data_IF_947535541753
#
_entry.id   IF_947535541753
#
_cell.length_a   1.000
_cell.length_b   1.000
_cell.length_c   1.000
_cell.angle_alpha   90.00
_cell.angle_beta   90.00
_cell.angle_gamma   90.00
#
_symmetry.space_group_name_H-M   'P 1'
#
loop_
_entity.id
_entity.type
_entity.pdbx_description
1 polymer ?
#
# COMPACT_ATOMS: atom_id res chain seq x y z
N UNK A 1 26.42 -10.88 1.80
CA UNK A 1 25.33 -11.22 1.10
C UNK A 1 23.93 -10.98 2.10
N UNK A 2 23.11 -10.95 1.53
CA UNK A 2 21.87 -10.77 2.23
C UNK A 2 21.39 -11.92 2.97
N UNK A 3 20.80 -11.76 4.11
CA UNK A 3 20.15 -13.16 5.02
C UNK A 3 19.27 -13.05 4.45
N UNK A 4 18.63 -14.70 3.70
CA UNK A 4 17.34 -14.76 3.31
C UNK A 4 17.17 -14.64 1.87
N UNK A 5 18.16 -13.97 1.09
CA UNK A 5 18.12 -14.33 -0.75
C UNK A 5 18.26 -15.31 -1.15
N UNK A 6 17.51 -16.16 -1.75
CA UNK A 6 17.44 -16.99 -2.84
C UNK A 6 16.94 -16.71 -4.14
N UNK A 7 18.04 -16.52 -5.12
CA UNK A 7 17.70 -16.16 -6.62
C UNK A 7 16.45 -17.69 -7.17
N UNK A 8 15.50 -17.17 -8.08
CA UNK A 8 14.45 -18.00 -8.28
C UNK A 8 13.54 -18.46 -7.31
N UNK A 9 13.33 -18.11 -6.39
CA UNK A 9 12.62 -18.86 -4.74
C UNK A 9 11.13 -18.33 -5.18
N UNK A 10 11.30 -17.49 -5.93
CA UNK A 10 9.40 -16.88 -5.76
C UNK A 10 9.04 -17.15 -7.58
N UNK A 11 8.09 -17.90 -7.55
CA UNK A 11 7.29 -18.10 -9.02
C UNK A 11 6.50 -16.95 -8.99
N UNK A 12 6.04 -16.90 -10.47
CA UNK A 12 5.18 -15.83 -11.60
C UNK A 12 3.89 -16.19 -10.66
N UNK A 13 3.40 -16.68 -10.03
CA UNK A 13 2.28 -17.30 -9.66
C UNK A 13 2.15 -16.96 -7.56
N UNK A 14 3.57 -17.00 -7.15
CA UNK A 14 4.49 -16.50 -5.70
C UNK A 14 3.99 -14.90 -5.65
N UNK A 15 4.89 -14.48 -7.08
CA UNK A 15 4.57 -12.56 -7.46
C UNK A 15 3.46 -12.31 -7.28
N UNK A 16 2.28 -12.80 -8.10
CA UNK A 16 0.95 -12.12 -8.36
C UNK A 16 0.25 -12.60 -7.15
N UNK A 17 0.34 -13.73 -6.16
CA UNK A 17 -0.10 -13.74 -4.71
C UNK A 17 0.58 -13.05 -3.73
N UNK A 18 1.78 -12.33 -3.73
CA UNK A 18 2.26 -11.54 -2.54
C UNK A 18 1.70 -10.36 -3.35
N UNK A 19 1.48 -9.71 -4.64
CA UNK A 19 0.92 -8.35 -5.11
C UNK A 19 -0.22 -8.17 -4.68
N UNK A 20 -1.35 -8.96 -5.12
CA UNK A 20 -2.71 -8.80 -4.79
C UNK A 20 -2.77 -9.30 -3.40
N UNK A 21 -2.03 -9.78 -2.56
CA UNK A 21 -1.80 -10.22 -1.09
C UNK A 21 -2.30 -8.53 0.03
N UNK A 22 -0.82 -7.70 -0.89
CA UNK A 22 -1.21 -6.35 -0.19
C UNK A 22 -2.24 -5.61 -0.19
N UNK A 23 -2.27 -5.44 -1.97
CA UNK A 23 -3.15 -4.63 -2.47
C UNK A 23 -4.68 -5.10 -1.38
N UNK A 24 -4.92 -6.51 -1.72
CA UNK A 24 -6.65 -6.70 -0.96
C UNK A 24 -6.45 -6.10 0.21
N UNK A 25 -5.81 -6.61 0.95
CA UNK A 25 -5.71 -6.20 2.30
C UNK A 25 -5.79 -4.95 2.69
N UNK A 26 -4.56 -4.24 2.34
CA UNK A 26 -4.91 -2.68 2.59
C UNK A 26 -6.31 -1.52 1.71
N UNK A 27 -6.57 -2.01 0.69
CA UNK A 27 -7.15 -1.48 -0.43
C UNK A 27 -8.56 -1.73 -0.28
N UNK A 28 -9.00 -2.82 -0.64
CA UNK A 28 -10.49 -2.66 -0.71
C UNK A 28 -11.43 -2.41 0.26
N UNK A 29 -10.96 -3.47 1.37
CA UNK A 29 -11.22 -3.51 2.61
C UNK A 29 -11.27 -1.92 3.94
N UNK A 30 -9.87 -1.81 3.58
CA UNK A 30 -9.90 -0.29 4.61
C UNK A 30 -10.46 0.79 3.67
N UNK A 31 -10.60 1.10 2.14
CA UNK A 31 -10.83 2.27 1.80
C UNK A 31 -11.54 2.41 0.87
N UNK A 32 -12.66 1.19 0.75
CA UNK A 32 -13.86 1.68 -0.29
C UNK A 32 -15.17 2.68 0.65
N UNK A 33 -14.92 2.19 1.76
CA UNK A 33 -16.10 3.58 2.28
C UNK A 33 -15.68 4.68 2.49
N UNK A 34 -13.85 4.93 2.56
CA UNK A 34 -13.84 6.36 2.63
C UNK A 34 -13.90 6.77 1.02
N UNK A 35 -13.59 5.89 -0.26
CA UNK A 35 -13.82 5.85 -1.03
C UNK A 35 -15.68 6.24 -1.76
N UNK A 36 -16.47 6.03 -1.01
CA UNK A 36 -17.81 6.58 -1.38
C UNK A 36 -18.33 7.63 -0.54
N UNK A 37 -17.61 7.88 0.41
CA UNK A 37 -17.66 9.36 1.34
C UNK A 37 -17.25 10.56 0.35
N UNK A 38 -16.14 9.84 -0.21
CA UNK A 38 -15.38 10.98 -1.62
C UNK A 38 -16.36 11.35 -2.43
N UNK A 39 -16.93 10.28 -2.77
CA UNK A 39 -17.27 10.29 -4.44
C UNK A 39 -18.94 9.57 -4.68
N UNK A 40 -19.63 9.10 -3.04
CA UNK A 40 -21.52 9.02 -3.35
C UNK A 40 -21.30 7.78 -4.38
N UNK A 41 -21.97 7.35 -4.97
CA UNK A 41 -22.48 6.76 -5.91
C UNK A 41 -21.31 6.00 -7.20
N UNK A 42 -20.59 7.48 -7.50
CA UNK A 42 -19.41 7.07 -8.27
C UNK A 42 -18.59 6.10 -7.98
N UNK A 43 -18.34 5.61 -6.40
CA UNK A 43 -17.00 4.83 -6.14
C UNK A 43 -16.68 3.66 -6.41
N UNK A 44 -17.55 2.58 -7.50
CA UNK A 44 -17.12 1.37 -8.24
C UNK A 44 -16.57 2.70 -9.45
N UNK A 45 -16.80 3.60 -9.74
CA UNK A 45 -15.87 4.07 -11.57
C UNK A 45 -14.87 5.10 -10.59
N UNK A 46 -14.90 5.18 -9.36
CA UNK A 46 -13.70 6.18 -8.67
C UNK A 46 -12.22 4.87 -8.59
N UNK A 47 -12.86 3.45 -8.43
CA UNK A 47 -11.75 2.42 -8.39
C UNK A 47 -11.78 1.86 -10.08
N UNK A 48 -11.94 2.34 -10.60
CA UNK A 48 -12.05 2.23 -12.25
C UNK A 48 -10.67 3.05 -12.34
N UNK A 49 -11.27 4.09 -12.30
CA UNK A 49 -10.35 5.07 -12.80
C UNK A 49 -8.79 5.33 -12.11
N UNK A 50 -8.70 4.86 -10.77
CA UNK A 50 -7.64 4.84 -9.73
C UNK A 50 -6.68 3.26 -10.05
N UNK A 51 -7.47 2.73 -10.46
CA UNK A 51 -6.59 1.39 -11.57
C UNK A 51 -6.30 2.02 -13.16
N UNK A 52 -6.71 2.50 -13.92
CA UNK A 52 -6.21 2.74 -15.06
C UNK A 52 -5.09 4.10 -14.42
N UNK A 53 -5.21 4.90 -13.43
CA UNK A 53 -4.18 5.70 -13.10
C UNK A 53 -3.04 5.05 -12.70
N UNK A 54 -3.10 3.94 -11.74
CA UNK A 54 -2.05 3.23 -10.90
C UNK A 54 -1.10 2.70 -12.56
N UNK A 55 -2.35 2.59 -13.22
CA UNK A 55 -1.62 1.37 -14.81
C UNK A 55 -0.87 2.12 -15.15
N UNK A 56 -0.90 3.74 -15.21
CA UNK A 56 0.25 4.19 -15.96
C UNK A 56 1.37 4.19 -15.11
N UNK A 57 1.13 4.95 -13.75
CA UNK A 57 2.40 4.75 -12.92
C UNK A 57 3.01 3.13 -12.87
N UNK A 58 2.55 2.38 -13.08
CA UNK A 58 3.02 1.03 -13.14
C UNK A 58 3.84 0.17 -14.15
N UNK A 59 3.57 1.34 -15.62
CA UNK A 59 4.33 1.66 -16.30
C UNK A 59 6.00 1.91 -16.26
N UNK A 60 6.13 2.71 -15.32
CA UNK A 60 7.95 3.49 -15.30
C UNK A 60 8.25 2.28 -14.13
N UNK A 61 7.79 1.58 -13.30
CA UNK A 61 8.03 0.26 -12.31
C UNK A 61 8.39 -0.47 -13.14
N UNK A 62 7.82 -1.24 -14.12
CA UNK A 62 7.63 -2.34 -14.85
C UNK A 62 9.37 -2.34 -15.90
N UNK A 63 9.22 -1.32 -16.37
CA UNK A 63 10.21 -0.57 -17.10
C UNK A 63 11.62 -0.74 -16.51
N UNK A 64 11.43 -0.07 -15.25
CA UNK A 64 12.83 -0.24 -14.24
C UNK A 64 12.91 -1.74 -13.81
N UNK A 65 12.09 -2.52 -13.63
CA UNK A 65 12.25 -4.12 -13.31
C UNK A 65 12.56 -4.74 -13.93
N UNK A 66 12.44 -5.10 -15.03
CA UNK A 66 12.82 -5.08 -16.71
C UNK A 66 13.81 -4.97 -17.06
N UNK A 67 14.65 -3.69 -16.48
CA UNK A 67 16.16 -3.18 -16.81
C UNK A 67 16.89 -3.66 -15.83
N UNK A 68 16.79 -3.42 -14.40
CA UNK A 68 17.27 -3.40 -13.03
C UNK A 68 16.36 -4.40 -12.35
N UNK A 69 16.46 -6.08 -12.54
CA UNK A 69 15.48 -6.71 -11.48
C UNK A 69 16.48 -7.14 -10.49
N UNK A 70 15.75 -6.55 -8.88
CA UNK A 70 16.88 -6.42 -7.57
C UNK A 70 16.06 -6.97 -6.72
N UNK A 71 16.56 -7.20 -5.42
CA UNK A 71 15.98 -7.71 -4.12
C UNK A 71 16.07 -6.39 -3.38
N UNK A 72 16.69 -5.11 -4.13
CA UNK A 72 16.61 -3.98 -3.18
C UNK A 72 14.83 -2.81 -4.08
N UNK A 73 14.59 -3.51 -4.91
CA UNK A 73 13.34 -2.82 -5.58
C UNK A 73 13.19 -1.48 -5.66
N UNK A 74 12.93 -0.07 -5.02
CA UNK A 74 12.60 0.49 -5.47
C UNK A 74 13.90 1.42 -4.87
N UNK A 75 14.42 1.08 -3.40
CA UNK A 75 15.81 1.76 -3.61
C UNK A 75 17.06 1.60 -4.05
N UNK A 76 16.83 0.59 -5.36
CA UNK A 76 17.76 0.12 -6.39
C UNK A 76 17.68 1.09 -7.60
N UNK A 77 16.35 1.01 -7.62
CA UNK A 77 15.64 2.07 -9.03
C UNK A 77 16.04 3.60 -8.42
N UNK A 78 15.52 4.32 -7.05
CA UNK A 78 16.40 5.34 -6.74
C UNK A 78 18.02 5.84 -6.83
N UNK A 79 18.61 4.81 -6.98
CA UNK A 79 20.10 4.75 -6.68
C UNK A 79 20.63 4.86 -8.22
N UNK A 80 19.56 3.97 -9.24
CA UNK A 80 20.16 4.03 -11.12
C UNK A 80 19.35 5.28 -11.35
N UNK A 81 18.15 5.67 -10.85
CA UNK A 81 17.72 7.07 -11.49
C UNK A 81 18.55 8.47 -10.95
N UNK A 82 19.04 8.51 -9.65
CA UNK A 82 19.36 9.66 -8.96
C UNK A 82 21.16 9.34 -8.26
N UNK A 83 21.81 8.46 -8.79
CA UNK A 83 23.27 7.93 -7.91
C UNK A 83 22.49 7.54 -6.82
N UNK A 84 24.10 7.68 -5.68
CA UNK A 84 24.61 7.37 -4.62
C UNK A 84 24.33 9.32 -4.16
N UNK A 85 23.24 9.17 -3.21
CA UNK A 85 22.68 11.21 -2.33
C UNK A 85 22.15 10.94 -2.02
N UNK A 86 21.86 11.90 -1.28
CA UNK A 86 20.79 12.53 -0.26
C UNK A 86 19.18 12.28 -1.44
N UNK A 87 18.85 12.57 -2.19
CA UNK A 87 17.58 12.28 -2.85
C UNK A 87 17.47 10.67 -3.45
N UNK A 88 18.61 10.13 -3.00
CA UNK A 88 18.39 8.32 -3.34
C UNK A 88 17.66 8.20 -1.60
N UNK A 89 18.62 8.52 -0.83
CA UNK A 89 18.38 7.93 0.75
C UNK A 89 16.94 8.31 0.78
N UNK A 90 16.72 9.42 0.65
CA UNK A 90 15.88 10.05 1.12
C UNK A 90 14.25 9.72 0.76
N UNK A 91 14.15 9.67 -0.67
CA UNK A 91 13.18 8.68 -1.50
C UNK A 91 13.17 7.14 -0.92
N UNK A 92 13.86 6.58 -0.61
CA UNK A 92 14.31 5.07 -0.37
C UNK A 92 13.41 4.92 1.26
N UNK A 93 13.68 5.93 1.83
CA UNK A 93 13.22 6.22 3.30
C UNK A 93 11.95 6.75 3.26
N UNK A 94 11.39 7.71 2.41
CA UNK A 94 9.96 8.09 2.49
C UNK A 94 8.82 6.78 1.86
N UNK A 95 9.61 6.07 1.02
CA UNK A 95 8.93 4.87 0.53
C UNK A 95 8.87 3.91 1.81
N UNK A 96 9.82 3.49 2.60
CA UNK A 96 9.93 2.76 3.51
C UNK A 96 8.67 3.18 4.86
N UNK A 97 8.50 4.41 4.44
CA UNK A 97 7.64 5.43 5.87
C UNK A 97 6.15 5.06 5.04
N UNK A 98 6.06 5.69 3.71
CA UNK A 98 4.47 5.13 3.51
C UNK A 98 4.85 3.18 3.26
N UNK A 99 5.47 2.78 3.09
CA UNK A 99 5.01 1.36 3.22
C UNK A 99 4.41 0.73 4.92
N UNK A 100 5.16 1.47 6.07
CA UNK A 100 5.12 1.29 7.49
C UNK A 100 3.76 1.80 7.35
N UNK A 101 3.21 3.09 7.08
CA UNK A 101 2.12 3.30 7.24
C UNK A 101 0.61 2.62 6.64
N UNK A 102 0.91 1.75 5.16
CA UNK A 102 0.16 1.28 5.00
C UNK A 102 0.05 -0.26 6.12
N UNK A 103 1.36 -0.80 7.05
CA UNK A 103 0.75 -1.53 8.14
C UNK A 103 0.12 -1.25 9.28
N UNK A 104 0.05 0.23 9.38
CA UNK A 104 -0.58 0.49 9.94
C UNK A 104 -2.03 0.52 10.00
N UNK A 105 -2.45 1.24 8.44
CA UNK A 105 -3.71 0.98 7.95
C UNK A 105 -4.16 -0.41 7.19
N UNK A 106 -3.69 -1.23 7.65
CA UNK A 106 -3.91 -2.81 7.42
C UNK A 106 -4.11 -3.18 9.43
N UNK A 107 -3.87 -3.05 9.97
CA UNK A 107 -3.71 -3.61 11.18
C UNK A 107 -4.91 -2.47 12.18
N UNK A 108 -5.23 -0.87 11.67
CA UNK A 108 -6.78 -0.76 11.82
C UNK A 108 -8.17 -1.52 11.19
N UNK A 109 -7.74 -1.60 10.13
CA UNK A 109 -8.60 -2.55 9.13
C UNK A 109 -9.35 -4.03 10.25
N UNK A 110 -8.27 -4.47 10.23
CA UNK A 110 -8.17 -5.79 11.08
C UNK A 110 -8.85 -5.64 12.75
N UNK A 111 -8.54 -4.52 13.15
CA UNK A 111 -9.63 -4.23 14.62
C UNK A 111 -11.01 -3.70 14.57
N UNK A 112 -11.23 -2.65 12.98
CA UNK A 112 -12.92 -2.35 12.87
C UNK A 112 -13.69 -3.44 12.31
N UNK A 113 -12.80 -4.55 11.51
CA UNK A 113 -13.66 -5.62 11.14
C UNK A 113 -13.56 -6.64 12.11
N UNK A 114 -12.72 -7.14 12.90
CA UNK A 114 -12.70 -7.95 13.79
C UNK A 114 -14.01 -7.49 14.89
N UNK A 115 -14.44 -6.30 15.22
CA UNK A 115 -15.02 -6.14 16.15
C UNK A 115 -16.18 -6.18 15.98
N UNK A 116 -16.85 -6.09 14.36
CA UNK A 116 -17.81 -6.67 13.83
C UNK A 116 -18.70 -8.30 14.59
N UNK A 117 -17.38 -8.97 14.99
CA UNK A 117 -18.16 -10.36 15.41
C UNK A 117 -18.57 -9.83 16.78
N UNK A 118 -18.43 -8.65 17.30
CA UNK A 118 -18.59 -8.30 19.29
C UNK A 118 -19.97 -7.11 18.74
N UNK A 119 -20.78 -6.86 19.86
CA UNK A 119 -22.20 -5.91 20.09
C UNK A 119 -21.07 -5.01 20.38
N UNK A 120 -20.24 -4.15 20.26
CA UNK A 120 -19.40 -3.20 20.75
C UNK A 120 -19.26 -2.10 19.86
N UNK A 121 -19.85 -0.52 19.95
CA UNK A 121 -19.81 0.16 19.17
C UNK A 121 -18.78 0.92 18.44
N UNK A 122 -19.13 1.50 17.55
CA UNK A 122 -17.71 2.01 16.50
C UNK A 122 -16.99 3.17 17.47
N UNK A 123 -15.91 2.99 16.61
CA UNK A 123 -14.73 4.11 17.54
C UNK A 123 -14.20 3.66 19.22
N UNK A 124 -14.76 2.40 19.24
CA UNK A 124 -14.25 1.52 20.35
C UNK A 124 -12.04 1.79 20.58
N UNK A 125 -11.69 1.86 21.49
CA UNK A 125 -9.83 1.85 22.01
C UNK A 125 -9.60 0.30 21.83
N UNK A 126 -10.65 -0.26 21.49
CA UNK A 126 -10.60 -2.15 21.08
C UNK A 126 -10.11 -2.15 19.53
N UNK A 127 -10.63 -1.16 18.60
CA UNK A 127 -9.79 -1.44 17.05
C UNK A 127 -8.34 -1.10 17.30
N UNK A 128 -7.55 0.10 17.89
CA UNK A 128 -6.25 0.29 18.02
C UNK A 128 -5.82 -0.91 18.76
N UNK A 129 -6.15 -1.46 19.93
CA UNK A 129 -5.78 -2.29 20.47
C UNK A 129 -5.42 -3.79 19.93
N UNK A 130 -6.20 -4.48 18.93
CA UNK A 130 -6.36 -5.45 18.03
C UNK A 130 -5.52 -4.82 16.89
N UNK A 131 -5.34 -3.91 16.59
CA UNK A 131 -4.40 -3.83 15.89
C UNK A 131 -2.57 -3.56 16.23
N UNK A 132 -2.75 -3.29 17.28
CA UNK A 132 -1.55 -3.43 18.01
C UNK A 132 -1.03 -5.01 18.05
N UNK A 133 -2.00 -5.87 18.96
CA UNK A 133 -2.33 -7.27 18.76
C UNK A 133 -1.74 -7.91 17.37
N UNK A 134 -1.66 -7.35 16.12
CA UNK A 134 -1.98 -8.26 15.10
C UNK A 134 -0.53 -7.83 14.82
N UNK A 135 0.03 -6.48 14.96
CA UNK A 135 1.44 -5.79 14.79
C UNK A 135 2.51 -7.16 15.29
N UNK A 136 2.28 -7.17 16.61
CA UNK A 136 3.19 -7.71 17.71
C UNK A 136 2.98 -9.33 17.03
N UNK A 137 2.18 -10.01 16.86
CA UNK A 137 1.73 -11.03 16.01
C UNK A 137 2.75 -11.15 14.81
N UNK A 138 2.93 -10.28 14.07
CA UNK A 138 3.20 -10.13 12.72
C UNK A 138 5.12 -10.08 12.71
N UNK A 139 5.17 -9.20 13.73
CA UNK A 139 6.46 -9.11 14.28
C UNK A 139 7.28 -10.82 14.96
N UNK A 140 6.56 -11.36 15.81
CA UNK A 140 6.90 -12.89 15.72
C UNK A 140 7.11 -13.76 15.37
N UNK A 141 6.34 -13.64 14.24
CA UNK A 141 6.22 -14.54 13.38
C UNK A 141 7.62 -14.61 12.38
N UNK A 142 7.51 -13.09 11.79
CA UNK A 142 9.22 -12.93 11.19
C UNK A 142 10.31 -12.87 11.75
N UNK A 143 10.17 -12.77 13.12
CA UNK A 143 11.45 -12.96 13.82
C UNK A 143 11.91 -14.50 14.01
N UNK A 144 10.67 -15.76 14.07
CA UNK A 144 10.91 -16.97 13.85
C UNK A 144 11.49 -17.66 13.00
N UNK A 145 11.92 -17.44 11.46
CA UNK A 145 12.71 -17.91 10.88
C UNK A 145 11.97 -18.69 10.23
N UNK A 146 11.44 -18.08 8.64
CA UNK A 146 10.43 -18.63 7.75
C UNK A 146 10.56 -19.72 7.03
N UNK A 147 10.63 -20.78 6.63
CA UNK A 147 10.09 -21.89 5.63
C UNK A 147 8.05 -21.73 5.74
N UNK A 148 7.72 -21.55 6.19
CA UNK A 148 5.98 -20.75 6.11
C UNK A 148 5.58 -19.93 5.38
N UNK A 149 6.20 -18.73 5.30
CA UNK A 149 5.64 -17.79 4.45
C UNK A 149 5.10 -18.20 2.88
N UNK A 150 6.36 -18.78 2.52
CA UNK A 150 6.33 -19.10 1.04
C UNK A 150 4.94 -19.58 0.57
N UNK A 151 4.56 -20.83 1.39
CA UNK A 151 3.95 -21.79 0.81
C UNK A 151 2.28 -21.30 1.64
N UNK A 152 2.36 -20.81 2.74
CA UNK A 152 1.10 -19.82 3.05
C UNK A 152 0.77 -18.97 2.12
N UNK A 153 1.20 -17.92 1.48
CA UNK A 153 1.10 -17.01 0.84
C UNK A 153 -0.22 -17.41 -0.35
N UNK A 154 0.35 -18.20 -0.98
CA UNK A 154 -0.65 -18.93 -2.08
C UNK A 154 -2.07 -19.08 -1.51
N UNK A 155 -1.85 -20.14 -0.59
CA UNK A 155 -3.04 -20.56 -0.04
C UNK A 155 -3.83 -19.39 0.75
N UNK A 156 -3.70 -18.08 1.38
CA UNK A 156 -3.99 -17.21 1.86
C UNK A 156 -4.49 -16.31 0.50
N UNK A 157 -3.45 -16.37 -0.40
CA UNK A 157 -4.12 -15.63 -1.52
C UNK A 157 -5.39 -16.27 -2.22
N UNK A 158 -5.15 -17.44 -2.22
CA UNK A 158 -6.31 -18.14 -2.52
C UNK A 158 -7.65 -17.65 -2.03
N UNK A 159 -7.81 -18.34 -0.54
CA UNK A 159 -8.87 -18.24 0.29
C UNK A 159 -8.92 -16.75 0.21
N UNK A 160 -8.31 -15.45 0.32
CA UNK A 160 -9.37 -14.63 0.03
C UNK A 160 -9.51 -13.99 -1.02
N UNK A 161 -9.02 -14.10 -2.45
CA UNK A 161 -9.59 -13.88 -3.58
C UNK A 161 -10.81 -14.53 -4.11
N UNK A 162 -10.87 -15.89 -3.48
CA UNK A 162 -11.68 -17.06 -3.79
C UNK A 162 -13.36 -16.45 -2.51
N UNK A 163 -12.51 -16.36 -1.35
CA UNK A 163 -13.92 -15.45 0.05
C UNK A 163 -14.23 -14.21 -0.48
N UNK A 164 -13.85 -13.56 -1.16
CA UNK A 164 -14.15 -12.43 -1.70
C UNK A 164 -15.02 -12.68 -3.05
N UNK A 165 -14.76 -13.10 -3.97
CA UNK A 165 -15.68 -13.04 -5.04
C UNK A 165 -17.12 -14.09 -4.70
N UNK A 166 -16.61 -15.05 -3.83
CA UNK A 166 -17.83 -15.63 -3.27
C UNK A 166 -18.90 -14.24 -2.53
N UNK A 167 -18.37 -13.54 -1.56
CA UNK A 167 -18.50 -12.95 -1.16
C UNK A 167 -19.62 -11.46 -2.25
N UNK A 168 -19.13 -11.29 -2.99
CA UNK A 168 -19.61 -10.43 -3.89
C UNK A 168 -20.71 -11.11 -5.33
N UNK A 169 -20.37 -12.17 -5.22
CA UNK A 169 -21.38 -12.82 -6.78
C UNK A 169 -22.68 -12.86 -5.93
N UNK A 170 -21.89 -13.89 -4.72
CA UNK A 170 -23.54 -13.76 -4.05
C UNK A 170 -24.40 -12.82 -3.60
N UNK A 171 -23.60 -11.46 -3.28
CA UNK A 171 -24.04 -10.27 -2.75
C UNK A 171 -24.76 -9.97 -4.09
N UNK A 172 -24.33 -9.50 -5.03
CA UNK A 172 -25.01 -9.29 -6.56
C UNK A 172 -26.02 -10.22 -6.67
N UNK A 173 -26.21 -12.19 -6.28
CA UNK A 173 -27.17 -12.48 -6.82
C UNK A 173 -28.13 -12.27 -5.57
N UNK A 174 -28.18 -11.65 -4.63
CA UNK A 174 -28.91 -11.55 -3.47
C UNK A 174 -29.84 -9.97 -3.86
N UNK A 175 -29.02 -9.53 -4.56
CA UNK A 175 -29.66 -7.91 -4.92
C UNK A 175 -30.36 -8.48 -6.35
N UNK A 176 -30.56 -9.53 -7.05
CA UNK A 176 -31.49 -10.07 -8.19
C UNK A 176 -30.19 -9.57 -9.65
N UNK A 177 -29.41 -8.99 -9.53
CA UNK A 177 -27.96 -8.84 -10.33
C UNK A 177 -28.59 -7.56 -10.69
N UNK A 178 -29.63 -6.75 -9.96
CA UNK A 178 -30.26 -5.15 -9.88
C UNK A 178 -28.71 -4.77 -10.04
N UNK A 179 -28.32 -3.65 -11.47
CA UNK A 179 -27.64 -2.72 -11.21
C UNK A 179 -28.23 -1.25 -11.58
N UNK A 180 -29.41 -0.99 -11.15
CA UNK A 180 -29.91 -0.31 -11.08
C UNK A 180 -30.19 0.83 -9.74
N UNK A 181 -29.17 0.58 -8.75
CA UNK A 181 -28.06 1.59 -7.90
C UNK A 181 -26.89 2.05 -8.28
N UNK A 182 -26.05 0.93 -9.26
CA UNK A 182 -25.00 1.12 -9.82
C UNK A 182 -24.75 1.94 -10.79
N UNK A 183 -25.79 2.23 -11.66
CA UNK A 183 -25.94 3.80 -12.13
C UNK A 183 -25.79 4.80 -11.32
N UNK A 184 -25.11 6.01 -11.36
CA UNK A 184 -25.37 6.66 -10.34
C UNK A 184 -26.12 7.28 -11.07
N UNK A 185 -27.77 7.79 -10.26
CA UNK A 185 -28.42 8.42 -10.31
C UNK A 185 -28.48 10.13 -9.72
N UNK A 186 -27.32 10.10 -9.12
CA UNK A 186 -27.11 11.05 -8.87
C UNK A 186 -26.13 12.09 -9.38
N UNK A 187 -26.54 13.31 -9.91
CA UNK A 187 -25.81 13.92 -10.99
C UNK A 187 -24.73 14.27 -10.45
N UNK A 188 -23.17 14.45 -10.77
CA UNK A 188 -21.92 14.93 -10.78
C UNK A 188 -21.62 16.06 -9.89
N UNK A 189 -22.79 16.92 -9.87
CA UNK A 189 -23.01 18.65 -9.20
C UNK A 189 -23.25 17.67 -7.60
N UNK A 190 -23.39 16.98 -7.13
CA UNK A 190 -23.70 16.93 -5.48
C UNK A 190 -22.80 16.78 -5.17
N UNK A 191 -21.24 16.28 -5.18
CA UNK A 191 -19.75 16.74 -4.65
C UNK A 191 -19.53 17.44 -5.56
N UNK A 192 -18.12 18.47 -4.16
CA UNK A 192 -17.22 18.93 -5.53
C UNK A 192 -16.25 18.42 -6.09
N UNK A 193 -15.89 18.92 -7.48
CA UNK A 193 -14.58 18.04 -8.44
C UNK A 193 -13.79 17.40 -7.65
N UNK A 194 -13.04 18.65 -6.22
CA UNK A 194 -12.39 17.99 -5.08
C UNK A 194 -12.79 16.58 -5.04
N UNK A 195 -13.82 16.57 -3.91
CA UNK A 195 -13.99 15.27 -3.58
C UNK A 195 -14.25 13.94 -4.35
N UNK A 196 -14.54 14.02 -5.70
CA UNK A 196 -14.14 12.58 -6.46
C UNK A 196 -12.67 12.82 -7.22
N UNK A 197 -11.83 13.75 -7.01
CA UNK A 197 -10.58 13.48 -7.27
C UNK A 197 -9.29 13.52 -5.87
N UNK A 198 -9.96 13.08 -4.61
CA UNK A 198 -9.46 12.98 -3.79
C UNK A 198 -9.77 11.66 -3.09
N UNK A 199 -11.50 10.86 -3.57
CA UNK A 199 -11.69 9.25 -3.78
C UNK A 199 -10.63 8.97 -4.76
N UNK A 200 -9.98 9.28 -6.06
CA UNK A 200 -9.09 8.96 -6.36
C UNK A 200 -8.00 8.49 -6.03
N UNK A 201 -7.43 9.33 -5.16
CA UNK A 201 -6.13 9.15 -4.55
C UNK A 201 -6.11 8.17 -3.18
N UNK A 202 -7.38 8.18 -2.99
CA UNK A 202 -7.41 6.83 -2.12
C UNK A 202 -7.99 5.87 -2.54
N UNK A 203 -8.34 5.73 -4.13
CA UNK A 203 -8.29 4.65 -5.38
C UNK A 203 -6.85 4.20 -5.54
N UNK A 204 -5.88 5.22 -6.01
CA UNK A 204 -4.91 5.00 -6.34
C UNK A 204 -4.45 3.69 -5.28
N UNK A 205 -4.10 4.57 -3.81
CA UNK A 205 -3.54 3.62 -3.13
C UNK A 205 -3.72 2.94 -2.78
N UNK A 206 -5.38 2.41 -2.81
CA UNK A 206 -5.54 0.97 -3.48
C UNK A 206 -5.30 0.12 -3.69
N UNK A 207 -4.60 0.27 -5.03
CA UNK A 207 -3.86 -0.14 -5.84
C UNK A 207 -2.27 -0.25 -5.61
N UNK A 208 -1.47 0.71 -4.93
CA UNK A 208 -0.16 0.38 -4.62
C UNK A 208 0.31 -0.61 -4.21
N UNK A 209 -0.28 -1.81 -4.15
CA UNK A 209 0.56 -3.10 -3.10
C UNK A 209 1.37 -3.69 -3.99
N UNK A 210 1.62 -3.26 -5.35
CA UNK A 210 2.21 -4.45 -6.48
C UNK A 210 3.65 -3.63 -6.41
N UNK A 211 3.79 -2.65 -5.82
CA UNK A 211 5.81 -2.15 -5.22
C UNK A 211 6.09 -2.99 -4.57
N UNK A 212 5.32 -3.94 -3.81
CA UNK A 212 6.06 -5.19 -3.13
C UNK A 212 6.34 -5.63 -3.82
N UNK A 213 5.81 -6.13 -4.53
CA UNK A 213 6.53 -7.11 -5.98
C UNK A 213 8.34 -6.75 -6.66
N UNK A 214 7.78 -5.62 -7.03
CA UNK A 214 9.35 -4.82 -7.44
C UNK A 214 10.28 -4.96 -6.25
N UNK A 215 10.05 -5.22 -4.92
CA UNK A 215 11.12 -5.35 -3.80
C UNK A 215 11.75 -6.89 -3.76
N UNK A 216 10.85 -8.03 -4.11
CA UNK A 216 11.28 -9.26 -4.05
C UNK A 216 11.75 -9.54 -6.11
N UNK A 217 12.07 -8.30 -6.94
CA UNK A 217 12.39 -8.16 -8.06
C UNK A 217 13.08 -9.37 -8.57
N UNK A 218 14.41 -9.52 -7.66
CA UNK A 218 15.59 -10.56 -7.95
C UNK A 218 15.62 -11.79 -7.22
N UNK A 219 14.11 -12.21 -6.98
CA UNK A 219 13.69 -13.52 -6.43
C UNK A 219 12.93 -14.17 -7.59
N UNK A 220 12.32 -13.06 -8.37
CA UNK A 220 11.59 -13.57 -9.64
C UNK A 220 11.88 -14.71 -10.39
N UNK A 221 11.18 -16.09 -10.45
CA UNK A 221 11.64 -16.82 -11.90
C UNK A 221 11.92 -15.65 -13.07
N UNK A 222 13.07 -15.16 -14.16
CA UNK A 222 13.06 -15.07 -14.90
C UNK A 222 12.74 -13.64 -14.85
N UNK A 223 13.14 -12.50 -14.14
CA UNK A 223 12.88 -11.50 -13.15
C UNK A 223 12.71 -10.33 -14.53
N UNK A 224 13.24 -9.96 -15.53
CA UNK A 224 13.25 -8.96 -16.79
C UNK A 224 11.85 -9.42 -17.06
N UNK A 225 10.84 -10.74 -17.38
CA UNK A 225 9.77 -10.52 -17.76
C UNK A 225 8.55 -10.91 -16.58
N UNK A 226 9.15 -11.14 -15.68
CA UNK A 226 8.36 -12.20 -14.86
C UNK A 226 7.09 -10.81 -13.27
N UNK A 227 8.54 -9.89 -13.19
CA UNK A 227 8.02 -8.64 -12.44
C UNK A 227 6.86 -8.41 -13.44
N UNK A 228 7.05 -7.43 -14.51
CA UNK A 228 6.60 -7.13 -15.19
C UNK A 228 4.72 -7.62 -15.46
N UNK A 229 4.83 -8.84 -15.68
CA UNK A 229 3.79 -9.72 -15.79
C UNK A 229 2.72 -9.82 -14.33
N UNK A 230 3.67 -9.94 -13.17
CA UNK A 230 3.51 -10.21 -11.92
C UNK A 230 2.46 -8.45 -11.69
N UNK A 231 3.04 -7.81 -11.71
CA UNK A 231 1.90 -6.33 -11.37
C UNK A 231 1.21 -6.27 -12.65
N UNK A 232 1.15 -6.69 -13.71
CA UNK A 232 -0.11 -6.27 -14.89
C UNK A 232 -1.24 -7.37 -14.14
N UNK A 233 -0.95 -8.65 -14.05
CA UNK A 233 -1.84 -9.15 -13.77
C UNK A 233 -2.34 -9.15 -12.18
N UNK A 234 -1.38 -8.77 -11.26
CA UNK A 234 -1.82 -8.40 -10.13
C UNK A 234 -2.83 -7.22 -9.74
N UNK A 235 -2.43 -6.28 -10.91
CA UNK A 235 -3.32 -5.11 -11.01
C UNK A 235 -5.00 -5.63 -11.85
N UNK A 236 -4.97 -6.25 -12.79
CA UNK A 236 -5.66 -6.54 -13.67
C UNK A 236 -6.95 -7.47 -12.57
N UNK A 237 -6.34 -8.80 -11.51
CA UNK A 237 -6.99 -9.14 -10.99
C UNK A 237 -7.74 -8.21 -9.58
N UNK A 238 -7.02 -7.54 -9.10
CA UNK A 238 -7.37 -6.51 -8.18
C UNK A 238 -8.82 -5.78 -8.25
N UNK A 239 -8.37 -4.97 -9.81
CA UNK A 239 -9.19 -4.18 -10.29
C UNK A 239 -10.43 -5.07 -10.64
N UNK A 240 -10.54 -6.09 -11.24
CA UNK A 240 -11.69 -7.13 -11.49
C UNK A 240 -12.59 -7.24 -10.14
N UNK A 241 -11.78 -7.50 -9.00
CA UNK A 241 -12.14 -7.82 -7.77
C UNK A 241 -12.74 -6.85 -6.55
N UNK A 242 -12.73 -5.46 -6.91
CA UNK A 242 -12.61 -4.18 -6.66
C UNK A 242 -13.88 -3.92 -6.79
N UNK A 243 -13.99 -4.12 -8.30
CA UNK A 243 -15.30 -3.54 -9.06
C UNK A 243 -16.53 -4.76 -8.51
N UNK A 244 -16.17 -5.84 -8.35
CA UNK A 244 -17.01 -6.73 -8.23
C UNK A 244 -17.41 -6.22 -6.55
N UNK A 245 -16.99 -6.31 -5.61
CA UNK A 245 -16.82 -5.55 -4.67
C UNK A 245 -17.76 -4.50 -4.24
N UNK A 246 -17.50 -3.74 -5.15
CA UNK A 246 -17.90 -2.10 -4.66
C UNK A 246 -19.61 -2.23 -5.86
N UNK A 247 -19.69 -2.52 -6.31
CA UNK A 247 -21.13 -2.96 -7.15
C UNK A 247 -21.84 -3.98 -6.21
N UNK A 248 -21.14 -5.00 -5.54
CA UNK A 248 -21.97 -5.76 -4.88
C UNK A 248 -22.48 -5.08 -3.49
N UNK A 249 -21.62 -4.07 -2.54
CA UNK A 249 -21.75 -3.01 -2.07
C UNK A 249 -23.05 -2.16 -2.22
N UNK A 250 -22.44 -1.55 -3.18
CA UNK A 250 -23.78 -0.74 -3.80
C UNK A 250 -25.06 -1.33 -4.45
N UNK A 251 -24.93 -2.17 -4.52
CA UNK A 251 -26.36 -3.08 -4.54
C UNK A 251 -27.17 -3.70 -3.42
N UNK A 252 -26.12 -3.74 -2.22
CA UNK A 252 -26.98 -3.79 -0.84
C UNK A 252 -27.10 -2.93 0.18
N UNK A 253 -25.88 -1.65 -0.15
CA UNK A 253 -26.73 -0.79 0.79
C UNK A 253 -26.51 0.38 0.11
N UNK A 254 -27.20 1.61 0.92
CA UNK A 254 -27.54 2.75 0.58
C UNK A 254 -26.14 3.78 0.82
N UNK A 255 -25.96 5.01 0.17
CA UNK A 255 -24.72 5.07 -0.29
C UNK A 255 -24.68 5.99 1.27
N UNK A 256 -25.33 6.45 2.10
CA UNK A 256 -25.56 6.55 4.14
C UNK A 256 -25.30 5.61 4.73
N UNK A 257 -25.48 4.25 4.10
CA UNK A 257 -24.96 3.27 5.36
C UNK A 257 -23.85 2.80 4.79
N UNK A 258 -23.02 3.28 3.82
CA UNK A 258 -22.32 2.54 3.47
C UNK A 258 -21.19 3.90 3.95
N UNK A 259 -21.56 4.71 3.84
CA UNK A 259 -21.02 5.87 4.91
C UNK A 259 -20.57 6.16 6.38
N UNK A 260 -21.66 5.54 7.02
CA UNK A 260 -21.87 5.34 8.37
C UNK A 260 -20.86 3.83 8.24
N UNK A 261 -20.94 2.81 8.09
CA UNK A 261 -20.20 2.07 8.36
C UNK A 261 -18.57 1.64 7.83
N UNK A 262 -18.57 2.81 6.67
CA UNK A 262 -17.04 3.26 5.85
C UNK A 262 -15.97 1.73 6.71
N UNK A 263 -15.12 2.05 7.75
CA UNK A 263 -13.91 1.16 7.81
C UNK A 263 -14.25 -0.17 7.96
N UNK A 264 -15.76 -1.02 7.90
CA UNK A 264 -16.32 -1.91 7.58
C UNK A 264 -16.92 -2.61 6.81
N UNK A 265 -17.31 -1.74 5.58
CA UNK A 265 -18.60 -1.40 4.72
C UNK A 265 -18.56 -2.74 3.86
N UNK A 266 -18.01 -3.62 3.95
CA UNK A 266 -17.67 -4.87 2.79
C UNK A 266 -18.87 -6.05 4.21
N UNK A 267 -18.05 -5.76 5.26
CA UNK A 267 -18.77 -6.57 6.27
C UNK A 267 -20.57 -6.33 6.73
N UNK A 268 -20.93 -5.12 6.62
CA UNK A 268 -21.97 -4.44 6.63
C UNK A 268 -22.94 -4.70 5.39
N UNK A 269 -22.48 -4.86 4.47
CA UNK A 269 -22.81 -4.72 3.05
C UNK A 269 -23.59 -6.41 3.06
N UNK A 270 -22.92 -7.10 3.86
CA UNK A 270 -23.07 -9.00 3.32
C UNK A 270 -24.00 -9.18 4.31
N UNK A 271 -24.79 -7.71 5.44
CA UNK A 271 -26.22 -8.33 6.17
C UNK A 271 -27.22 -8.54 5.87
N UNK A 272 -27.48 -7.25 4.51
CA UNK A 272 -29.11 -7.78 4.16
C UNK A 272 -28.98 -9.45 3.33
N UNK A 273 -27.76 -9.00 2.80
CA UNK A 273 -27.68 -10.44 1.51
C UNK A 273 -27.70 -11.96 2.03
N UNK A 274 -27.29 -11.94 3.34
CA UNK A 274 -26.88 -13.10 4.24
C UNK A 274 -27.21 -13.44 5.44
N UNK A 275 -27.60 -12.14 5.75
CA UNK A 275 -27.76 -12.19 7.41
C UNK A 275 -26.70 -11.94 8.37
N UNK A 276 -26.39 -12.69 9.63
CA UNK A 276 -25.06 -12.33 10.23
C UNK A 276 -24.08 -13.55 10.00
N UNK A 277 -24.79 -14.35 9.16
CA UNK A 277 -23.52 -15.37 8.79
C UNK A 277 -22.90 -15.18 7.17
N UNK A 278 -23.31 -13.96 7.22
CA UNK A 278 -22.32 -13.37 5.69
C UNK A 278 -21.31 -12.58 6.43
N UNK A 279 -21.40 -11.93 7.79
CA UNK A 279 -21.29 -10.95 8.21
C UNK A 279 -19.79 -11.65 8.94
N UNK A 280 -20.11 -12.51 9.63
CA UNK A 280 -19.20 -13.77 9.82
C UNK A 280 -17.78 -14.10 9.07
N UNK A 281 -18.34 -14.05 7.53
CA UNK A 281 -17.64 -14.73 6.25
C UNK A 281 -17.32 -13.67 5.96
N UNK A 282 -17.48 -12.47 5.92
CA UNK A 282 -16.89 -11.33 5.36
C UNK A 282 -15.61 -10.93 6.36
N UNK A 283 -16.38 -11.06 7.60
CA UNK A 283 -15.36 -10.49 8.72
C UNK A 283 -14.11 -11.37 8.97
N UNK A 284 -14.05 -13.13 8.82
CA UNK A 284 -13.30 -14.08 8.46
C UNK A 284 -12.19 -13.70 7.20
N UNK A 285 -12.69 -13.70 6.20
CA UNK A 285 -11.83 -13.43 4.94
C UNK A 285 -11.27 -11.82 5.27
N UNK A 286 -11.34 -10.92 5.59
CA UNK A 286 -10.82 -9.34 6.23
C UNK A 286 -9.58 -9.45 7.11
N UNK A 287 -9.95 -10.84 8.27
CA UNK A 287 -9.04 -11.33 8.90
C UNK A 287 -8.09 -11.78 8.20
N UNK A 288 -7.98 -13.11 7.39
CA UNK A 288 -7.22 -14.00 6.97
C UNK A 288 -6.34 -12.69 5.73
N UNK A 289 -7.13 -11.53 5.29
CA UNK A 289 -6.55 -10.87 4.18
C UNK A 289 -5.40 -9.96 5.20
N UNK A 290 -5.92 -9.21 5.86
CA UNK A 290 -4.73 -8.38 6.81
C UNK A 290 -3.72 -8.88 7.25
N UNK A 291 -4.52 -10.43 8.17
CA UNK A 291 -2.83 -11.22 8.71
C UNK A 291 -1.71 -11.24 7.27
N UNK A 292 -2.11 -11.73 6.67
CA UNK A 292 -1.54 -12.14 5.24
C UNK A 292 -0.57 -10.87 4.81
N UNK A 293 -1.06 -9.61 5.05
CA UNK A 293 -0.69 -8.46 4.30
C UNK A 293 0.16 -8.07 5.21
N UNK A 294 -0.51 -7.87 6.58
CA UNK A 294 0.76 -7.60 7.60
C UNK A 294 2.25 -8.27 7.61
N UNK A 295 1.93 -9.86 7.43
CA UNK A 295 2.92 -10.10 7.77
C UNK A 295 4.16 -10.04 6.66
N UNK A 296 3.73 -9.82 5.18
CA UNK A 296 4.33 -9.85 4.52
C UNK A 296 4.89 -8.56 3.63
N UNK A 297 4.13 -7.54 4.45
CA UNK A 297 4.81 -5.82 4.38
C UNK A 297 5.82 -5.76 5.26
N UNK A 298 5.89 -5.96 6.59
CA UNK A 298 6.51 -5.89 7.51
C UNK A 298 7.89 -6.64 7.21
N UNK A 299 7.81 -8.02 6.36
CA UNK A 299 8.74 -8.93 5.87
C UNK A 299 9.65 -7.76 4.79
N UNK A 300 9.35 -7.18 3.96
CA UNK A 300 9.36 -6.64 2.88
C UNK A 300 10.17 -5.46 3.39
N UNK A 301 9.46 -4.28 4.33
CA UNK A 301 10.37 -3.12 4.82
C UNK A 301 11.49 -3.16 5.62
N UNK A 302 11.40 -4.52 6.63
CA UNK A 302 12.58 -4.86 7.23
C UNK A 302 13.83 -4.68 6.46
N UNK A 303 13.80 -6.08 5.65
CA UNK A 303 14.26 -6.24 4.18
C UNK A 303 14.85 -4.67 3.73
N UNK A 304 13.80 -4.56 2.82
CA UNK A 304 14.12 -3.38 1.99
C UNK A 304 15.31 -2.16 2.79
N UNK A 305 14.75 -1.88 3.98
CA UNK A 305 15.58 -0.84 5.07
C UNK A 305 16.73 -1.45 5.63
N UNK A 306 17.06 -2.79 5.97
CA UNK A 306 18.36 -3.43 6.52
C UNK A 306 19.34 -3.29 5.10
N UNK A 307 19.27 -3.63 4.01
CA UNK A 307 19.48 -3.27 2.72
C UNK A 307 20.29 -1.67 2.67
N UNK A 308 19.26 -1.02 2.98
CA UNK A 308 19.57 0.73 2.84
C UNK A 308 20.94 1.13 3.72
N UNK A 309 20.74 0.39 4.67
CA UNK A 309 21.70 0.74 5.95
C UNK A 309 22.86 -0.12 5.53
N UNK A 310 22.78 -1.34 5.73
CA UNK A 310 23.99 -2.04 4.80
C UNK A 310 25.15 -1.32 3.28
N UNK A 311 24.16 0.00 2.49
CA UNK A 311 24.86 0.74 1.78
C UNK A 311 25.21 2.20 2.12
N UNK A 312 25.22 2.16 3.85
CA UNK A 312 25.19 3.57 4.27
C UNK A 312 24.54 4.58 3.76
N UNK A 313 23.12 4.14 3.40
CA UNK A 313 22.40 5.15 3.03
C UNK A 313 21.19 5.66 3.73
N UNK A 314 20.90 5.23 4.72
CA UNK A 314 20.18 5.65 6.15
C UNK A 314 21.05 5.24 7.75
N UNK A 315 20.53 5.79 8.20
CA UNK A 315 20.98 6.00 9.62
C UNK A 315 20.50 4.70 10.37
N UNK A 316 21.70 4.19 11.29
CA UNK A 316 21.30 2.68 11.97
C UNK A 316 21.83 3.13 13.69
N UNK A 317 21.15 2.54 14.45
CA UNK A 317 21.90 2.46 15.53
C UNK A 317 21.07 1.02 16.21
N UNK A 318 21.76 0.24 16.60
CA UNK A 318 21.64 -1.27 17.39
C UNK A 318 20.75 -1.25 19.00
N UNK A 319 21.11 0.07 19.30
CA UNK A 319 20.41 0.65 20.47
C UNK A 319 20.57 -0.83 21.61
N UNK A 320 21.90 -1.21 21.77
CA UNK A 320 21.88 -2.62 22.48
C UNK A 320 21.24 -3.99 22.47
N UNK A 321 20.10 -4.09 21.03
CA UNK A 321 19.84 -4.63 20.41
C UNK A 321 20.62 -6.00 20.06
N UNK A 322 20.05 -7.65 20.71
CA UNK A 322 20.78 -8.48 19.47
C UNK A 322 20.32 -8.69 18.38
N UNK A 323 21.56 -9.55 17.27
CA UNK A 323 20.84 -9.96 15.60
C UNK A 323 21.44 -8.95 15.29
N UNK A 324 21.24 -9.31 13.85
CA UNK A 324 21.44 -8.64 12.73
C UNK A 324 20.16 -7.12 12.02
N UNK A 325 20.88 -6.58 11.16
CA UNK A 325 20.37 -5.26 10.95
C UNK A 325 18.50 -5.85 11.11
N UNK A 326 18.51 -6.45 9.87
CA UNK A 326 17.05 -6.70 9.29
C UNK A 326 16.13 -6.90 10.79
N UNK A 327 17.04 -7.40 11.90
CA UNK A 327 16.15 -7.44 13.12
C UNK A 327 15.92 -6.22 13.65
N UNK A 328 16.79 -5.57 13.89
CA UNK A 328 16.64 -4.12 14.78
C UNK A 328 15.28 -3.06 13.85
N UNK A 329 15.69 -3.10 12.25
CA UNK A 329 14.62 -2.46 11.42
C UNK A 329 13.47 -3.09 11.18
N UNK A 330 13.36 -4.50 11.77
CA UNK A 330 12.05 -4.69 11.64
C UNK A 330 11.20 -4.48 12.97
N UNK A 331 12.15 -4.05 14.12
CA UNK A 331 11.82 -3.15 15.50
C UNK A 331 10.80 -2.16 15.51
N UNK A 332 11.96 -1.55 14.25
CA UNK A 332 11.37 0.06 13.98
C UNK A 332 10.73 0.47 12.83
N UNK A 333 9.97 -0.47 12.31
CA UNK A 333 8.90 -1.02 11.11
C UNK A 333 7.80 -1.25 12.16
N UNK A 334 7.59 -2.24 13.04
CA UNK A 334 6.31 -2.88 13.92
C UNK A 334 6.26 -1.00 14.47
N UNK A 335 7.21 -0.61 15.31
CA UNK A 335 6.70 -0.03 16.31
C UNK A 335 6.55 1.30 15.85
N UNK A 336 6.77 1.74 14.72
CA UNK A 336 6.37 2.97 14.32
C UNK A 336 5.10 2.65 13.03
N UNK A 337 4.48 1.66 13.11
CA UNK A 337 3.56 1.27 12.42
C UNK A 337 2.47 0.76 13.90
N UNK A 338 2.56 0.54 14.97
CA UNK A 338 2.09 0.66 16.35
C UNK A 338 1.64 2.41 16.59
N UNK A 339 3.04 3.08 16.53
CA UNK A 339 2.49 4.54 17.30
C UNK A 339 1.48 5.26 15.52
N UNK A 340 1.74 4.84 14.44
CA UNK A 340 0.73 5.03 13.74
C UNK A 340 -0.92 4.50 13.76
N UNK A 341 -1.10 3.32 14.44
CA UNK A 341 -1.91 2.67 14.60
C UNK A 341 -3.05 2.95 15.74
N UNK A 342 -2.34 3.41 16.87
CA UNK A 342 -2.75 4.60 18.33
C UNK A 342 -3.16 5.92 17.77
N UNK A 343 -2.21 6.44 17.07
CA UNK A 343 -2.07 7.76 17.43
C UNK A 343 -3.47 8.46 16.40
N UNK A 344 -3.03 7.77 14.93
CA UNK A 344 -4.33 7.97 13.77
C UNK A 344 -5.33 7.44 13.64
N UNK A 345 -6.53 7.44 13.50
CA UNK A 345 -7.55 6.89 12.45
C UNK A 345 -7.19 6.50 10.79
N UNK A 346 -8.36 5.45 10.83
CA UNK A 346 -8.13 4.34 9.49
C UNK A 346 -8.39 5.72 8.18
N UNK A 347 -8.78 7.14 8.03
CA UNK A 347 -8.94 8.24 7.31
C UNK A 347 -8.02 8.91 7.31
N UNK A 348 -7.14 9.36 8.41
CA UNK A 348 -5.54 10.19 8.42
C UNK A 348 -4.86 9.29 7.76
N UNK A 349 -4.85 7.94 8.44
CA UNK A 349 -3.53 6.77 7.87
C UNK A 349 -3.54 6.97 6.59
N UNK A 350 -4.69 6.50 5.89
CA UNK A 350 -4.90 6.49 4.57
C UNK A 350 -4.73 7.59 3.68
N UNK A 351 -4.82 8.65 4.26
CA UNK A 351 -4.58 10.39 3.88
C UNK A 351 -2.90 10.68 3.63
N UNK A 352 -2.65 10.26 4.80
CA UNK A 352 -0.89 10.43 4.74
C UNK A 352 -0.48 9.19 3.75
N UNK A 353 -0.89 8.50 3.31
CA UNK A 353 -0.64 6.82 2.83
C UNK A 353 -0.20 7.47 1.53
N UNK A 354 -1.68 8.34 1.03
CA UNK A 354 -1.74 8.76 -0.44
C UNK A 354 -0.91 9.57 -1.11
N UNK A 355 -0.67 10.55 0.21
CA UNK A 355 0.23 11.78 -0.01
C UNK A 355 1.63 11.38 -0.16
N UNK A 356 2.13 10.71 0.94
CA UNK A 356 3.53 10.24 0.76
C UNK A 356 3.64 9.26 -0.53
N UNK A 357 2.87 8.54 -1.13
CA UNK A 357 2.76 7.55 -2.36
C UNK A 357 3.17 8.70 -3.55
N UNK A 358 1.80 9.29 -3.39
CA UNK A 358 1.76 10.27 -4.96
C UNK A 358 3.31 11.16 -4.90
N UNK A 359 4.01 11.34 -3.82
CA UNK A 359 4.50 12.47 -4.13
C UNK A 359 6.18 12.04 -4.26
N UNK A 360 5.94 10.25 -3.77
CA UNK A 360 6.89 9.51 -4.42
C UNK A 360 7.09 8.71 -6.04
N UNK A 361 5.20 8.76 -6.51
CA UNK A 361 5.45 8.00 -7.83
C UNK A 361 6.00 9.10 -8.64
N UNK A 362 5.28 10.45 -8.68
CA UNK A 362 5.72 11.52 -8.80
C UNK A 362 7.52 11.65 -9.01
N UNK A 363 8.40 11.47 -8.45
CA UNK A 363 9.68 11.48 -7.99
C UNK A 363 9.91 10.62 -8.81
N UNK A 364 10.01 9.21 -8.83
CA UNK A 364 10.24 7.86 -9.77
C UNK A 364 9.81 8.47 -11.17
N UNK A 365 8.71 8.73 -11.42
CA UNK A 365 8.29 9.24 -12.96
C UNK A 365 9.54 9.76 -13.37
N UNK A 366 9.02 11.42 -12.56
CA UNK A 366 10.13 12.47 -13.15
C UNK A 366 11.55 11.92 -13.24
N UNK A 367 12.34 11.08 -12.11
CA UNK A 367 13.33 10.65 -12.09
C UNK A 367 13.90 9.42 -13.75
N UNK A 368 12.70 8.71 -13.82
CA UNK A 368 12.89 7.83 -14.99
C UNK A 368 12.96 8.80 -16.66
N UNK A 369 11.84 10.09 -16.46
CA UNK A 369 11.52 10.64 -17.27
C UNK A 369 12.96 11.20 -18.51
N UNK A 370 13.77 12.20 -17.41
CA UNK A 370 15.37 12.99 -16.96
C UNK A 370 16.20 11.68 -17.17
N UNK A 371 16.53 10.96 -16.49
CA UNK A 371 17.76 10.45 -16.23
C UNK A 371 17.92 8.92 -17.03
N UNK A 372 16.84 8.27 -16.78
CA UNK A 372 17.04 6.73 -17.62
C UNK A 372 15.99 6.73 -18.67
N UNK A 373 15.04 7.49 -19.39
CA UNK A 373 14.11 7.40 -20.71
C UNK A 373 14.66 6.68 -21.42
N UNK A 374 15.96 7.25 -22.06
CA UNK A 374 16.25 6.51 -23.34
C UNK A 374 17.26 5.31 -22.81
N UNK A 375 17.96 5.29 -21.81
CA UNK A 375 18.50 3.82 -21.41
C UNK A 375 17.49 2.68 -21.54
N UNK A 376 16.29 2.01 -20.46
CA UNK A 376 15.36 1.66 -20.48
C UNK A 376 14.58 1.99 -21.72
N UNK A 377 14.63 2.54 -22.53
CA UNK A 377 13.60 2.72 -24.04
C UNK A 377 11.61 2.76 -23.12
N UNK A 378 11.76 3.84 -22.58
CA UNK A 378 10.44 4.29 -21.88
C UNK A 378 10.03 5.28 -22.61
N UNK A 379 8.35 5.12 -22.92
CA UNK A 379 7.70 5.90 -23.68
C UNK A 379 7.39 7.47 -22.96
N UNK A 380 8.05 8.73 -23.66
CA UNK A 380 7.85 9.95 -22.87
C UNK A 380 6.74 10.07 -22.90
N UNK A 381 5.14 9.93 -23.22
CA UNK A 381 3.96 10.34 -23.08
C UNK A 381 3.28 9.56 -22.06
N UNK A 382 3.90 8.22 -22.26
CA UNK A 382 3.19 7.46 -20.80
C UNK A 382 3.31 8.01 -19.53
N UNK A 383 4.52 8.15 -19.58
CA UNK A 383 5.24 8.76 -18.16
C UNK A 383 4.55 10.35 -18.02
N UNK A 384 4.80 10.97 -18.99
CA UNK A 384 4.04 12.03 -18.93
C UNK A 384 2.73 12.21 -18.52
N UNK A 385 1.72 11.52 -18.64
CA UNK A 385 0.85 11.25 -18.24
C UNK A 385 0.43 10.68 -16.82
N UNK A 386 1.15 9.80 -16.55
CA UNK A 386 1.22 9.57 -15.15
C UNK A 386 2.09 10.40 -14.33
N UNK A 387 2.88 10.94 -14.42
CA UNK A 387 3.03 12.48 -13.74
C UNK A 387 1.77 13.75 -13.61
N UNK A 388 1.21 13.91 -14.82
CA UNK A 388 0.27 14.93 -14.89
C UNK A 388 -1.12 14.47 -13.96
N UNK A 389 -1.53 13.13 -14.07
CA UNK A 389 -2.52 12.81 -13.26
C UNK A 389 -2.23 12.77 -11.93
N UNK A 390 -0.98 12.60 -11.69
CA UNK A 390 -0.63 12.57 -10.18
C UNK A 390 -0.44 13.52 -9.63
N UNK A 391 -0.42 14.98 -10.57
CA UNK A 391 -0.13 15.93 -9.83
C UNK A 391 -1.65 16.34 -9.49
N UNK A 392 -2.34 16.16 -10.75
CA UNK A 392 -4.30 16.55 -10.52
C UNK A 392 -4.32 16.00 -9.26
N UNK A 393 -4.08 15.30 -9.30
CA UNK A 393 -4.65 14.17 -8.11
C UNK A 393 -4.27 14.35 -6.78
N UNK A 394 -2.70 14.71 -6.57
CA UNK A 394 -2.23 15.03 -5.41
C UNK A 394 -2.64 16.56 -4.98
N UNK A 395 -2.89 17.40 -6.16
CA UNK A 395 -2.97 18.70 -5.41
C UNK A 395 -4.44 19.21 -4.73
N UNK A 396 -5.15 18.14 -5.70
CA UNK A 396 -6.83 18.28 -5.70
C UNK A 396 -6.86 17.54 -3.91
N UNK A 397 -6.44 16.68 -4.05
CA UNK A 397 -5.94 15.79 -2.51
C UNK A 397 -5.85 16.43 -0.81
N UNK A 398 -4.65 17.33 -1.40
CA UNK A 398 -4.24 18.34 -0.86
C UNK A 398 -5.01 19.25 -0.17
N UNK A 399 -5.91 19.63 -1.09
CA UNK A 399 -6.77 21.25 -1.42
C UNK A 399 -7.86 20.28 -0.40
N UNK A 400 -8.70 19.58 -0.32
CA UNK A 400 -9.52 19.10 0.31
C UNK A 400 -8.84 18.75 1.97
N UNK A 401 -7.81 18.23 2.05
CA UNK A 401 -7.16 17.82 3.52
C UNK A 401 -7.01 19.48 4.13
N UNK A 402 -6.00 20.48 3.33
CA UNK A 402 -6.28 21.59 3.41
C UNK A 402 -7.26 22.37 4.70
N UNK A 403 -8.57 21.89 4.16
CA UNK A 403 -10.01 22.10 4.24
C UNK A 403 -10.63 21.54 5.06
N UNK A 404 -10.24 20.32 5.36
CA UNK A 404 -10.89 19.16 6.18
C UNK A 404 -10.37 19.12 7.38
N UNK A 405 -8.73 19.12 7.15
CA UNK A 405 -7.91 18.08 7.89
C UNK A 405 -6.64 18.32 7.88
N UNK A 406 -6.52 19.90 8.39
CA UNK A 406 -4.73 20.36 8.41
C UNK A 406 -4.22 19.45 8.72
N UNK A 407 -4.09 18.73 9.74
CA UNK A 407 -3.14 17.94 10.50
C UNK A 407 -2.94 17.20 9.83
N UNK A 408 -3.40 16.45 8.61
CA UNK A 408 -2.77 15.44 7.89
C UNK A 408 -1.73 15.81 7.12
N UNK A 409 -2.12 16.97 6.23
CA UNK A 409 -1.33 17.76 5.28
C UNK A 409 0.11 18.21 6.09
N UNK A 410 0.19 18.84 7.25
CA UNK A 410 1.30 19.28 8.49
C UNK A 410 2.49 18.13 8.68
N UNK A 411 1.64 17.18 9.04
CA UNK A 411 2.25 15.46 9.38
C UNK A 411 3.01 15.02 8.37
N UNK A 412 2.10 15.35 7.14
CA UNK A 412 2.85 14.56 5.75
C UNK A 412 3.94 15.76 5.20
N UNK A 413 4.29 16.89 5.45
CA UNK A 413 4.87 17.89 4.77
C UNK A 413 6.08 18.04 5.93
N UNK A 414 5.78 17.71 7.47
CA UNK A 414 6.69 17.22 8.11
C UNK A 414 7.72 16.14 8.34
N UNK A 415 7.03 15.42 7.73
CA UNK A 415 7.53 14.21 7.67
C UNK A 415 8.45 14.24 6.57
N UNK A 416 8.69 14.82 5.43
CA UNK A 416 8.63 14.79 3.88
C UNK A 416 10.31 15.70 4.28
N UNK A 417 9.92 17.01 4.75
CA UNK A 417 10.99 17.78 5.24
C UNK A 417 12.63 17.18 6.43
N UNK A 418 11.61 16.55 6.87
CA UNK A 418 12.54 15.64 8.23
C UNK A 418 13.49 14.38 7.46
N UNK A 419 12.92 13.59 6.80
CA UNK A 419 13.41 12.53 5.90
C UNK A 419 14.83 13.20 5.13
N UNK A 420 14.21 14.56 4.40
CA UNK A 420 15.34 15.15 3.07
C UNK A 420 16.37 15.45 4.14
N UNK A 421 15.98 16.43 5.21
CA UNK A 421 16.81 17.31 5.96
C UNK A 421 17.71 16.13 6.83
N UNK A 422 16.91 15.09 7.48
CA UNK A 422 17.96 14.47 8.29
C UNK A 422 18.98 13.34 7.35
N UNK A 423 18.50 13.26 6.16
CA UNK A 423 18.93 12.22 5.73
C UNK A 423 20.29 13.44 4.89
N UNK A 424 20.04 14.53 4.53
CA UNK A 424 21.34 14.99 4.01
C UNK A 424 22.42 15.79 5.18
N UNK A 425 21.79 15.37 6.61
CA UNK A 425 22.59 15.41 7.50
C UNK A 425 23.35 14.69 7.89
N UNK A 426 23.14 13.85 7.23
CA UNK A 426 23.56 12.60 8.33
C UNK A 426 24.30 12.18 7.00
N UNK A 427 24.47 12.42 5.55
CA UNK A 427 25.30 11.92 4.58
C UNK A 427 26.11 12.59 4.61
N UNK A 428 26.32 14.21 4.63
CA UNK A 428 27.41 15.37 5.07
C UNK A 428 28.32 15.05 6.21
N UNK A 429 27.77 14.11 7.27
CA UNK A 429 28.32 13.62 8.21
C UNK A 429 29.59 12.23 7.98
N UNK A 430 28.59 11.54 7.20
CA UNK A 430 29.75 10.32 6.73
C UNK A 430 30.32 10.42 6.08
N UNK A 431 29.93 11.13 5.17
CA UNK A 431 30.32 11.54 3.52
C UNK A 431 31.89 12.54 3.77
N UNK A 432 31.97 13.36 5.07
CA UNK A 432 33.28 13.91 5.94
C UNK A 432 33.91 13.06 6.12
N UNK A 433 33.52 11.60 7.09
CA UNK A 433 34.52 10.75 7.77
C UNK A 433 35.67 10.14 6.91
N UNK A 434 34.47 9.89 5.67
CA UNK A 434 35.24 8.57 4.46
C UNK A 434 36.34 9.58 4.04
N UNK A 435 36.47 11.13 3.48
CA UNK A 435 37.46 12.28 3.47
C UNK A 435 38.63 11.95 4.54
N UNK A 436 38.13 12.01 5.57
CA UNK A 436 39.71 12.09 6.89
C UNK A 436 40.36 11.05 6.99
N UNK A 437 39.59 9.54 7.15
CA UNK A 437 40.04 8.42 6.43
C UNK A 437 41.09 8.02 5.23
N UNK A 438 40.45 8.72 3.94
CA UNK A 438 42.00 9.27 3.19
C UNK A 438 42.41 9.77 2.78
N UNK A 439 43.11 11.04 4.04
CA UNK A 439 43.96 11.79 4.40
C UNK A 439 45.26 11.12 5.37
N UNK A 440 44.63 10.46 6.33
CA UNK A 440 45.14 9.65 7.36
C UNK A 440 46.35 8.07 6.90
N UNK A 441 46.15 7.81 5.73
CA UNK A 441 46.68 6.74 4.99
C UNK A 441 47.81 7.81 3.90
#
# INVERSE_FOLDING_TARGET
MMEGYKKNSLSLTGAVSLGTGVMIGAGIFALLGQVAELSGQWFPIAFLVGAIISGFSAYSYIKLSNAYPSAGGIATYLKKIYGKGALTASGALLMAISMVINESLVARTFGSYTLQMFDVGDNSVWVPVLGVVLLITAFLINISGNNVIGKSSLVMAILKIGGISIFAIGGLWAAGFSFSEVVPSSSLSEYPVSSYLGALALSILAYKGFTTITNSGGEIVNPNKNVGRAIIISLAICTLIYLLVAFAVSSNLSIEEIIRAKDYSLAEASKPAFGKYGLWFTVGIAIVATISGVIASVFAVSRMTAMLTDMDLIPHNHFGMPGGIQKHMLVYTVVSAIALTVLFDLTRIASLGAILYLVMDIGIHWGVLKNLRKEIQANAAIIGTAIILDLIVLGAFLWIKISSDLLVVVVAAVLIILVFTGEKWFLKRNGNNEKVEKTND
#
